data_IF_347358063127
#
_entry.id   IF_347358063127
#
_cell.length_a   1.000
_cell.length_b   1.000
_cell.length_c   1.000
_cell.angle_alpha   90.00
_cell.angle_beta   90.00
_cell.angle_gamma   90.00
#
_symmetry.space_group_name_H-M   'P 1'
#
loop_
_entity.id
_entity.type
_entity.pdbx_description
1 polymer ?
#
# COMPACT_ATOMS: atom_id res chain seq x y z
N UNK A 1 -18.00 -8.04 -5.17
CA UNK A 1 -16.78 -7.20 -4.91
C UNK A 1 -15.71 -7.96 -4.66
N UNK A 2 -15.94 -9.04 -3.43
CA UNK A 2 -14.62 -10.11 -2.95
C UNK A 2 -12.98 -10.07 -3.56
N UNK A 3 -13.07 -9.96 -5.12
CA UNK A 3 -11.37 -10.26 -5.61
C UNK A 3 -11.17 -8.73 -6.13
N UNK A 4 -12.06 -7.84 -6.30
CA UNK A 4 -11.57 -6.45 -6.64
C UNK A 4 -10.62 -5.78 -5.86
N UNK A 5 -10.83 -5.53 -4.09
CA UNK A 5 -9.85 -4.95 -2.91
C UNK A 5 -8.59 -5.63 -3.44
N UNK A 6 -8.64 -7.00 -3.52
CA UNK A 6 -7.16 -7.49 -3.66
C UNK A 6 -6.79 -7.33 -4.36
N UNK A 7 -7.38 -7.68 -5.86
CA UNK A 7 -6.46 -7.38 -7.37
C UNK A 7 -5.58 -6.20 -7.15
N UNK A 8 -6.50 -5.18 -6.46
CA UNK A 8 -5.81 -3.93 -6.72
C UNK A 8 -5.00 -3.71 -5.05
N UNK A 9 -4.98 -4.26 -4.53
CA UNK A 9 -4.45 -3.88 -3.25
C UNK A 9 -2.61 -4.81 -3.51
N UNK A 10 -2.94 -6.04 -4.52
CA UNK A 10 -1.58 -6.34 -5.17
C UNK A 10 -0.81 -5.67 -6.13
N UNK A 11 -1.88 -5.51 -6.82
CA UNK A 11 -1.16 -4.29 -8.30
C UNK A 11 -0.78 -2.79 -7.39
N UNK A 12 -1.08 -2.43 -6.63
CA UNK A 12 -0.51 -1.14 -5.82
C UNK A 12 0.75 -1.82 -5.27
N UNK A 13 0.83 -3.21 -4.22
CA UNK A 13 2.53 -3.10 -3.93
C UNK A 13 3.34 -3.58 -5.02
N UNK A 14 2.67 -3.95 -6.11
CA UNK A 14 3.16 -3.85 -7.37
C UNK A 14 4.44 -2.85 -8.04
N UNK A 15 3.44 -1.76 -8.04
CA UNK A 15 3.68 0.04 -8.21
C UNK A 15 4.75 0.01 -7.58
N UNK A 16 4.73 0.22 -6.21
CA UNK A 16 4.98 0.52 -4.84
C UNK A 16 6.66 -0.24 -5.17
N UNK A 17 6.74 -1.63 -4.86
CA UNK A 17 8.13 -2.15 -5.40
C UNK A 17 8.93 -1.97 -6.63
N UNK A 18 8.53 -1.37 -7.75
CA UNK A 18 9.12 -0.70 -8.52
C UNK A 18 10.20 0.60 -8.21
N UNK A 19 9.68 1.18 -7.10
CA UNK A 19 10.57 2.73 -6.71
C UNK A 19 11.81 2.16 -5.95
N UNK A 20 11.67 0.95 -5.70
CA UNK A 20 12.93 -0.10 -5.06
C UNK A 20 13.80 -0.11 -6.24
N UNK A 21 13.67 -0.05 -7.29
CA UNK A 21 14.31 -0.41 -8.28
C UNK A 21 15.69 0.52 -8.22
N UNK A 22 14.87 2.29 -8.03
CA UNK A 22 16.62 3.20 -8.03
C UNK A 22 17.90 3.29 -7.11
N UNK A 23 17.31 2.16 -6.31
CA UNK A 23 18.83 1.39 -5.26
C UNK A 23 19.98 1.34 -6.63
N UNK A 24 19.41 0.81 -7.58
CA UNK A 24 20.45 0.67 -8.75
C UNK A 24 20.79 1.30 -9.41
N UNK A 25 20.71 2.59 -9.51
CA UNK A 25 21.51 4.07 -10.36
C UNK A 25 22.43 3.98 -9.54
N UNK A 26 22.89 3.57 -8.66
CA UNK A 26 24.49 4.26 -7.36
C UNK A 26 25.51 3.23 -7.71
N UNK A 27 26.73 4.07 -7.18
CA UNK A 27 27.62 3.44 -7.21
C UNK A 27 28.04 2.96 -5.53
N UNK A 28 27.44 1.79 -5.27
CA UNK A 28 27.37 1.23 -4.34
C UNK A 28 27.55 -0.36 -4.48
N UNK A 29 28.70 -0.69 -2.89
CA UNK A 29 29.01 -2.20 -3.26
C UNK A 29 28.13 -2.92 -2.81
N UNK A 30 28.35 -4.59 -3.24
CA UNK A 30 27.19 -5.23 -3.47
C UNK A 30 26.18 -5.83 -2.39
N UNK A 31 27.06 -5.76 -0.72
CA UNK A 31 26.03 -5.46 0.57
C UNK A 31 25.13 -4.52 0.75
N UNK A 32 25.39 -3.52 0.53
CA UNK A 32 25.31 -1.79 0.40
C UNK A 32 24.31 -1.69 -0.23
N UNK A 33 23.89 -2.02 -2.02
CA UNK A 33 22.76 -2.23 -2.58
C UNK A 33 21.68 -3.24 -2.05
N UNK A 34 22.18 -4.54 -1.99
CA UNK A 34 21.02 -5.59 -1.13
C UNK A 34 20.49 -4.97 0.23
N UNK A 35 20.98 -4.03 1.48
CA UNK A 35 20.50 -3.66 2.41
C UNK A 35 19.58 -2.34 1.76
N UNK A 36 19.95 -1.44 0.74
CA UNK A 36 19.62 -0.78 0.78
C UNK A 36 18.00 -1.00 -0.09
N UNK A 37 17.95 -2.22 -1.06
CA UNK A 37 16.86 -2.72 -0.92
C UNK A 37 15.94 -3.15 -0.57
N UNK A 38 16.77 -3.93 0.09
CA UNK A 38 15.63 -4.33 1.31
C UNK A 38 14.95 -3.37 2.14
N UNK A 39 15.46 -2.00 2.59
CA UNK A 39 14.91 -1.11 3.24
C UNK A 39 13.61 -0.46 2.55
N UNK A 40 13.88 -0.71 0.95
CA UNK A 40 13.02 0.50 -0.08
C UNK A 40 12.05 -0.40 -0.37
N UNK A 41 12.10 -2.04 -0.18
CA UNK A 41 10.78 -2.86 -0.22
C UNK A 41 9.95 -2.75 1.14
N UNK A 42 10.35 -2.22 2.01
CA UNK A 42 9.70 -1.98 3.19
C UNK A 42 7.95 -1.52 3.42
N UNK A 43 7.94 -0.55 2.33
CA UNK A 43 6.65 0.06 2.08
C UNK A 43 5.87 -1.06 1.64
N UNK A 44 6.19 -1.99 0.26
CA UNK A 44 5.67 -3.10 -0.34
C UNK A 44 5.72 -3.99 1.10
N UNK A 45 6.29 -4.46 1.48
CA UNK A 45 5.83 -5.56 2.64
C UNK A 45 4.60 -5.32 3.38
N UNK A 46 4.34 -3.64 4.19
CA UNK A 46 3.38 -3.36 5.28
C UNK A 46 1.96 -3.49 4.23
N UNK A 47 2.20 -3.23 2.84
CA UNK A 47 1.01 -3.27 1.96
C UNK A 47 0.58 -4.96 2.20
N UNK A 48 1.81 -5.57 1.68
CA UNK A 48 1.43 -7.06 1.62
C UNK A 48 1.20 -7.49 2.84
N UNK A 49 1.68 -7.27 4.18
CA UNK A 49 0.96 -7.65 5.43
C UNK A 49 -0.34 -7.56 5.64
N UNK A 50 -0.98 -5.84 5.37
CA UNK A 50 -2.14 -5.47 5.52
C UNK A 50 -3.25 -6.12 4.69
N UNK A 51 -2.74 -6.31 3.10
CA UNK A 51 -3.63 -7.62 2.34
C UNK A 51 -3.32 -8.99 2.89
N UNK A 52 -2.73 -9.60 3.40
CA UNK A 52 -2.88 -10.34 4.49
C UNK A 52 -3.79 -10.69 5.27
N UNK A 53 -3.73 -9.35 6.55
CA UNK A 53 -4.77 -9.36 7.87
C UNK A 53 -6.54 -9.20 7.00
N UNK A 54 -6.24 -8.34 5.90
CA UNK A 54 -7.21 -8.32 5.43
C UNK A 54 -8.14 -9.81 4.82
N UNK A 55 -7.48 -10.67 4.39
CA UNK A 55 -8.20 -11.46 3.54
C UNK A 55 -9.33 -12.62 4.51
N UNK A 56 -8.55 -12.47 6.00
CA UNK A 56 -9.21 -13.17 7.23
C UNK A 56 -10.39 -11.65 7.91
N UNK A 57 -9.82 -10.57 7.69
CA UNK A 57 -10.69 -9.58 8.71
C UNK A 57 -10.83 -8.21 7.75
N UNK A 58 -11.61 -8.44 6.35
CA UNK A 58 -11.90 -7.30 6.02
C UNK A 58 -11.78 -5.82 6.94
N UNK A 59 -12.42 -5.47 7.74
CA UNK A 59 -12.48 -4.18 8.22
C UNK A 59 -11.22 -4.16 8.86
N UNK A 60 -10.32 -4.77 8.96
CA UNK A 60 -9.00 -4.30 9.39
C UNK A 60 -8.08 -3.93 8.24
N UNK A 61 -8.06 -4.65 7.61
CA UNK A 61 -7.61 -4.00 6.01
C UNK A 61 -8.02 -2.82 5.58
N UNK A 62 -9.43 -2.94 5.36
CA UNK A 62 -10.03 -1.18 4.86
C UNK A 62 -9.38 -0.11 6.10
N UNK A 63 -9.56 -0.17 7.57
CA UNK A 63 -8.56 0.54 7.87
C UNK A 63 -7.51 1.11 8.28
N UNK A 64 -6.46 -0.06 8.06
CA UNK A 64 -4.99 -0.35 7.66
C UNK A 64 -4.83 0.82 6.66
N UNK A 65 -5.47 0.25 5.68
CA UNK A 65 -5.22 0.95 4.14
C UNK A 65 -5.11 2.55 4.26
N UNK A 66 -6.67 2.97 4.64
CA UNK A 66 -7.00 4.29 5.07
C UNK A 66 -5.72 5.13 5.99
N UNK A 67 -5.31 4.37 7.09
CA UNK A 67 -4.49 5.10 8.38
C UNK A 67 -3.01 4.90 6.71
N UNK A 68 -2.73 3.96 6.33
CA UNK A 68 -1.19 4.06 5.60
C UNK A 68 -1.22 5.19 4.58
N UNK A 69 -2.79 5.89 3.79
CA UNK A 69 -3.86 6.73 3.14
C UNK A 69 -2.81 7.96 3.76
N UNK A 70 -3.82 8.74 4.96
CA UNK A 70 -3.48 9.38 6.07
C UNK A 70 -1.80 9.65 6.66
N UNK A 71 -1.63 8.70 7.19
CA UNK A 71 -0.18 8.83 7.62
C UNK A 71 0.94 9.44 6.59
N UNK A 72 0.60 8.56 5.03
CA UNK A 72 1.77 9.44 4.31
C UNK A 72 1.40 10.79 3.80
N UNK A 73 -0.08 11.16 3.71
CA UNK A 73 -0.47 12.76 3.58
C UNK A 73 0.55 13.41 4.79
N UNK A 74 0.07 13.01 5.85
CA UNK A 74 0.08 13.91 7.35
C UNK A 74 1.94 13.90 7.10
N UNK A 75 3.06 12.87 6.90
CA UNK A 75 4.46 12.59 6.93
C UNK A 75 5.04 13.22 5.59
N UNK A 76 4.37 13.62 4.81
CA UNK A 76 4.89 13.96 3.80
C UNK A 76 4.11 15.32 3.13
N UNK A 77 3.47 15.90 3.92
CA UNK A 77 2.76 17.06 4.04
C UNK A 77 4.08 18.49 3.64
N UNK A 78 3.66 19.17 2.46
CA UNK A 78 4.04 20.41 1.65
C UNK A 78 5.44 19.76 1.18
N UNK A 79 5.83 18.48 1.25
CA UNK A 79 6.99 18.41 0.57
C UNK A 79 6.95 17.60 -1.17
N UNK A 80 5.51 17.51 -1.53
CA UNK A 80 5.63 17.23 -2.74
C UNK A 80 4.47 18.03 -3.58
N UNK A 81 4.02 17.95 -4.91
CA UNK A 81 3.09 18.91 -5.45
C UNK A 81 1.88 17.76 -5.31
N UNK A 82 0.84 18.62 -5.54
CA UNK A 82 -0.91 17.27 -5.13
C UNK A 82 -0.65 16.13 -5.77
N UNK A 83 -0.28 16.25 -7.17
CA UNK A 83 -0.74 14.71 -8.00
C UNK A 83 0.05 13.87 -6.97
N UNK A 84 1.27 14.05 -6.49
CA UNK A 84 1.87 12.97 -5.75
C UNK A 84 0.91 12.18 -4.84
N UNK A 85 0.37 13.23 -3.67
CA UNK A 85 -0.23 12.62 -2.72
C UNK A 85 -1.86 11.82 -3.44
N UNK A 86 -2.50 12.17 -4.72
CA UNK A 86 -3.12 11.90 -5.42
C UNK A 86 -2.70 10.20 -5.93
N UNK A 87 -1.56 10.17 -6.20
CA UNK A 87 -0.90 8.86 -6.90
C UNK A 87 -0.66 7.85 -6.19
N UNK A 88 -0.20 8.54 -4.95
CA UNK A 88 -0.12 7.78 -3.87
C UNK A 88 -1.15 6.91 -3.14
N UNK A 89 -1.64 8.33 -2.30
CA UNK A 89 -2.63 8.29 -1.44
C UNK A 89 -4.29 7.75 -2.03
N UNK A 90 -4.18 7.94 -2.67
CA UNK A 90 -5.79 7.92 -3.63
C UNK A 90 -5.93 6.04 -4.08
N UNK A 91 -4.81 5.94 -4.17
CA UNK A 91 -5.17 3.52 -4.65
C UNK A 91 -5.41 3.37 -3.02
N UNK A 92 -4.31 3.56 -1.83
CA UNK A 92 -4.81 3.35 -0.50
C UNK A 92 -6.08 3.49 -0.31
N UNK A 93 -6.13 4.72 -0.20
CA UNK A 93 -8.51 5.22 -0.15
C UNK A 93 -9.18 4.04 -0.54
N UNK A 94 -9.05 3.92 -2.03
CA UNK A 94 -10.02 3.27 -2.96
C UNK A 94 -9.91 1.87 -2.27
N UNK A 95 -8.68 1.18 -2.28
CA UNK A 95 -8.50 -0.09 -1.71
C UNK A 95 -9.29 -0.41 -0.23
N UNK A 96 -8.85 1.05 0.78
CA UNK A 96 -9.51 0.89 2.04
C UNK A 96 -11.11 1.16 1.67
N UNK A 97 -11.39 2.06 1.31
CA UNK A 97 -12.97 1.92 0.83
C UNK A 97 -13.35 0.42 0.26
N UNK A 98 -13.04 -0.54 -0.30
CA UNK A 98 -13.45 -1.21 -1.41
C UNK A 98 -13.31 -2.32 -0.21
N UNK A 99 -12.66 -2.99 0.94
CA UNK A 99 -12.39 -3.76 1.94
C UNK A 99 -13.67 -3.54 2.61
N UNK A 100 -13.65 -1.94 3.13
CA UNK A 100 -15.23 -1.61 4.08
C UNK A 100 -16.32 -2.03 3.70
N UNK A 101 -16.73 -1.74 2.30
CA UNK A 101 -17.85 -1.75 1.47
C UNK A 101 -17.91 -3.63 1.27
N UNK A 102 -17.39 -4.32 0.98
CA UNK A 102 -17.18 -5.76 1.00
C UNK A 102 -17.25 -6.20 1.96
N UNK A 103 -16.68 -5.60 3.29
CA UNK A 103 -17.25 -6.10 4.61
C UNK A 103 -18.37 -5.95 5.27
N UNK A 104 -19.27 -4.76 5.19
CA UNK A 104 -20.50 -4.67 5.11
C UNK A 104 -21.49 -5.85 4.04
N UNK A 105 -21.29 -5.64 2.97
CA UNK A 105 -21.92 -6.31 1.99
C UNK A 105 -21.68 -7.99 3.03
N UNK A 106 -20.70 -8.42 2.67
CA UNK A 106 -20.52 -9.83 3.83
C UNK A 106 -21.51 -10.30 4.78
N UNK A 107 -21.18 -8.58 5.85
CA UNK A 107 -22.45 -9.33 7.30
C UNK A 107 -23.55 -8.99 6.64
N UNK A 108 -24.66 -8.68 5.66
CA UNK A 108 -25.81 -8.39 5.09
C UNK A 108 -26.15 -9.87 4.92
N UNK A 109 -25.23 -10.77 4.37
CA UNK A 109 -25.86 -12.05 3.96
C UNK A 109 -25.60 -12.82 5.00
N UNK A 110 -25.17 -12.80 5.93
CA UNK A 110 -24.71 -13.71 6.95
C UNK A 110 -26.39 -13.82 8.25
#
# INVERSE_FOLDING_TARGET
LFWSPRLLAIAFAVFLSLFALDVFDGERGFWDTALALLLHLLPTVFILVTLLLAWKWEWIGGTLFIAFGLCYIVWAWGLFPFLTYLVIAGPLFLVGILFWLDWKIGRARS
#
